data_IF_485433821454
#
_entry.id   IF_485433821454
#
_cell.length_a   1.000
_cell.length_b   1.000
_cell.length_c   1.000
_cell.angle_alpha   90.00
_cell.angle_beta   90.00
_cell.angle_gamma   90.00
#
_symmetry.space_group_name_H-M   'P 1'
#
loop_
_entity.id
_entity.type
_entity.pdbx_description
1 polymer ?
#
# COMPACT_ATOMS: atom_id res chain seq x y z
N UNK A 1 -27.16 41.06 -1.76
CA UNK A 1 -26.17 40.59 -2.35
C UNK A 1 -25.73 40.99 -4.04
N UNK A 2 -24.53 40.83 -4.32
CA UNK A 2 -24.39 41.81 -5.80
C UNK A 2 -24.40 40.25 -6.81
N UNK A 3 -24.93 40.75 -7.68
CA UNK A 3 -25.25 39.47 -8.88
C UNK A 3 -23.58 38.89 -8.80
N UNK A 4 -22.46 38.97 -8.95
CA UNK A 4 -21.16 38.33 -8.67
C UNK A 4 -21.26 37.39 -7.13
N UNK A 5 -21.94 37.91 -6.02
CA UNK A 5 -21.61 36.82 -5.06
C UNK A 5 -22.89 35.87 -5.58
N UNK A 6 -24.39 36.27 -6.17
CA UNK A 6 -25.40 35.48 -6.41
C UNK A 6 -23.85 33.80 -7.70
N UNK A 7 -23.40 34.41 -8.58
CA UNK A 7 -23.31 34.01 -9.53
C UNK A 7 -21.70 32.91 -9.35
N UNK A 8 -21.31 33.78 -8.01
CA UNK A 8 -19.73 32.97 -7.18
C UNK A 8 -20.15 31.79 -6.53
N UNK A 9 -21.05 32.03 -5.65
CA UNK A 9 -22.12 30.80 -5.07
C UNK A 9 -22.69 29.90 -5.96
N UNK A 10 -23.25 29.68 -7.14
CA UNK A 10 -23.56 28.66 -7.85
C UNK A 10 -22.60 28.01 -8.27
N UNK A 11 -21.35 28.25 -8.72
CA UNK A 11 -20.64 28.33 -9.17
C UNK A 11 -19.96 27.24 -8.29
N UNK A 12 -19.39 27.62 -7.35
CA UNK A 12 -19.14 26.73 -6.24
C UNK A 12 -20.01 25.61 -5.59
N UNK A 13 -21.31 25.38 -5.83
CA UNK A 13 -22.47 24.40 -5.64
C UNK A 13 -22.15 23.91 -6.78
N UNK A 14 -21.49 24.30 -7.99
CA UNK A 14 -21.81 23.05 -9.33
C UNK A 14 -20.60 22.58 -9.18
N UNK A 15 -19.09 23.19 -8.95
CA UNK A 15 -17.92 22.58 -8.60
C UNK A 15 -17.78 20.85 -7.36
N UNK A 16 -18.93 21.55 -6.24
CA UNK A 16 -18.71 20.40 -5.22
C UNK A 16 -20.19 19.42 -5.22
N UNK A 17 -21.05 19.86 -6.20
CA UNK A 17 -21.70 18.83 -6.54
C UNK A 17 -21.27 17.87 -7.77
N UNK A 18 -20.47 18.26 -8.71
CA UNK A 18 -19.70 17.69 -9.55
C UNK A 18 -18.67 16.98 -9.34
N UNK A 19 -18.06 17.22 -8.39
CA UNK A 19 -16.92 16.47 -6.92
C UNK A 19 -17.44 15.57 -6.78
N UNK A 20 -18.77 16.11 -5.99
CA UNK A 20 -19.29 14.46 -5.02
C UNK A 20 -20.29 13.76 -6.09
N UNK A 21 -20.48 14.09 -7.14
CA UNK A 21 -21.13 13.24 -8.16
C UNK A 21 -20.59 12.30 -8.45
N UNK A 22 -19.22 12.96 -8.83
CA UNK A 22 -17.88 11.79 -9.49
C UNK A 22 -17.60 10.87 -8.43
N UNK A 23 -17.05 11.31 -7.13
CA UNK A 23 -17.54 10.60 -6.02
C UNK A 23 -18.21 9.26 -5.96
N UNK A 24 -19.63 9.62 -5.94
CA UNK A 24 -20.41 8.88 -6.00
C UNK A 24 -20.64 7.83 -6.71
N UNK A 25 -20.82 7.92 -7.97
CA UNK A 25 -20.70 7.00 -9.20
C UNK A 25 -19.55 6.26 -8.89
N UNK A 26 -18.24 6.80 -8.52
CA UNK A 26 -17.61 5.62 -8.51
C UNK A 26 -17.13 5.18 -7.38
N UNK A 27 -18.10 5.62 -6.00
CA UNK A 27 -17.77 4.57 -5.07
C UNK A 27 -18.84 3.82 -5.21
N UNK A 28 -20.26 3.68 -5.76
CA UNK A 28 -21.35 2.63 -6.46
C UNK A 28 -20.08 1.96 -7.70
N UNK A 29 -19.52 2.12 -8.59
CA UNK A 29 -18.90 1.36 -9.54
C UNK A 29 -17.58 0.55 -8.63
N UNK A 30 -16.93 0.78 -7.52
CA UNK A 30 -15.95 0.09 -6.95
C UNK A 30 -16.25 -0.85 -6.21
N UNK A 31 -17.05 -0.20 -5.38
CA UNK A 31 -17.59 -0.76 -3.68
C UNK A 31 -19.09 -1.09 -3.90
N UNK A 32 -19.56 -1.27 -5.27
CA UNK A 32 -20.93 -1.64 -5.39
C UNK A 32 -20.66 -3.39 -5.47
N UNK A 33 -21.88 -4.21 -5.70
CA UNK A 33 -22.61 -5.29 -5.55
C UNK A 33 -21.67 -5.91 -6.40
N UNK A 34 -21.44 -7.62 -6.25
CA UNK A 34 -20.80 -8.01 -7.24
C UNK A 34 -21.32 -8.19 -8.93
N UNK A 35 -22.85 -8.27 -8.91
CA UNK A 35 -23.13 -8.68 -9.91
C UNK A 35 -23.03 -7.35 -11.05
N UNK A 36 -22.68 -7.18 -12.59
CA UNK A 36 -22.31 -6.38 -13.17
C UNK A 36 -22.87 -5.34 -13.53
N UNK A 37 -24.38 -6.25 -13.98
CA UNK A 37 -25.53 -5.59 -14.58
C UNK A 37 -25.86 -4.40 -13.50
N UNK A 38 -25.92 -4.48 -11.98
CA UNK A 38 -26.67 -3.95 -11.11
C UNK A 38 -25.79 -2.99 -10.54
N UNK A 39 -24.74 -3.41 -10.34
CA UNK A 39 -23.47 -2.17 -10.01
C UNK A 39 -23.35 -1.16 -11.30
N UNK A 40 -23.29 -1.28 -12.63
CA UNK A 40 -22.66 -0.25 -13.38
C UNK A 40 -24.45 0.56 -13.59
N UNK A 41 -25.64 -0.31 -13.15
CA UNK A 41 -26.63 0.29 -13.77
C UNK A 41 -27.21 1.37 -12.30
N UNK A 42 -26.38 1.08 -11.52
CA UNK A 42 -26.73 1.95 -10.12
C UNK A 42 -25.83 3.28 -10.21
N UNK A 43 -24.61 2.79 -10.35
CA UNK A 43 -23.58 3.68 -10.70
C UNK A 43 -24.22 5.20 -11.82
N UNK A 44 -24.95 4.46 -12.97
CA UNK A 44 -25.23 5.35 -14.14
C UNK A 44 -26.36 6.09 -13.30
N UNK A 45 -27.57 5.53 -12.64
CA UNK A 45 -28.25 6.37 -11.29
C UNK A 45 -27.28 7.38 -10.74
N UNK A 46 -26.15 7.03 -9.85
CA UNK A 46 -25.62 7.86 -9.61
C UNK A 46 -25.49 8.88 -10.57
N UNK A 47 -24.80 8.84 -11.21
CA UNK A 47 -24.23 10.33 -12.67
C UNK A 47 -25.30 10.66 -12.80
N UNK A 48 -26.38 9.93 -13.31
CA UNK A 48 -27.82 10.67 -13.91
C UNK A 48 -28.39 11.69 -12.97
N UNK A 49 -28.67 11.40 -11.37
CA UNK A 49 -28.45 12.17 -9.64
C UNK A 49 -28.17 13.67 -9.94
N UNK A 50 -26.70 13.19 -10.29
CA UNK A 50 -25.85 14.04 -10.10
C UNK A 50 -26.03 15.03 -11.28
N UNK A 51 -26.12 14.38 -12.22
CA UNK A 51 -26.29 15.66 -13.46
C UNK A 51 -27.27 16.44 -13.69
N UNK A 52 -28.66 15.87 -13.65
CA UNK A 52 -29.67 16.05 -13.11
C UNK A 52 -29.27 17.31 -12.19
N UNK A 53 -28.87 17.27 -10.84
CA UNK A 53 -29.03 18.46 -10.28
C UNK A 53 -27.71 19.47 -10.74
N UNK A 54 -26.67 19.17 -11.50
CA UNK A 54 -25.82 20.09 -11.61
C UNK A 54 -26.77 21.41 -13.02
N UNK A 55 -27.57 20.46 -13.90
CA UNK A 55 -28.26 21.18 -14.64
C UNK A 55 -29.46 22.12 -14.00
N UNK A 56 -30.28 22.00 -13.00
CA UNK A 56 -30.99 22.32 -12.07
C UNK A 56 -30.64 23.62 -10.99
N UNK A 57 -29.41 23.86 -11.00
CA UNK A 57 -28.44 24.55 -10.40
C UNK A 57 -28.61 26.18 -11.61
N UNK A 58 -28.87 25.74 -13.19
CA UNK A 58 -29.47 26.89 -13.76
C UNK A 58 -30.57 27.15 -13.59
N UNK A 59 -31.68 26.77 -13.10
CA UNK A 59 -32.84 27.01 -12.63
C UNK A 59 -33.16 27.94 -11.22
N UNK A 60 -33.81 28.99 -11.69
CA UNK A 60 -33.78 30.09 -10.27
C UNK A 60 -35.11 29.06 -9.29
N UNK A 61 -35.97 28.60 -10.00
CA UNK A 61 -37.02 27.41 -9.63
C UNK A 61 -36.94 26.21 -9.23
N UNK A 62 -35.99 25.78 -9.37
CA UNK A 62 -36.18 24.31 -8.98
C UNK A 62 -34.30 23.82 -8.33
N UNK A 63 -33.66 24.80 -8.59
CA UNK A 63 -32.52 24.55 -7.91
C UNK A 63 -32.02 24.13 -6.12
N UNK A 64 -33.02 24.60 -5.35
CA UNK A 64 -33.14 24.40 -3.75
C UNK A 64 -33.50 22.79 -4.15
N UNK A 65 -34.71 22.51 -4.64
CA UNK A 65 -35.41 21.36 -4.14
C UNK A 65 -34.21 20.33 -5.01
N UNK A 66 -33.64 20.40 -6.15
CA UNK A 66 -32.69 19.41 -6.69
C UNK A 66 -31.42 19.15 -5.98
N UNK A 67 -30.88 20.65 -5.24
CA UNK A 67 -29.99 20.21 -3.92
C UNK A 67 -30.43 19.41 -3.00
N UNK A 68 -31.64 19.78 -2.62
CA UNK A 68 -32.35 19.29 -1.25
C UNK A 68 -32.16 17.67 -1.95
N UNK A 69 -32.67 17.21 -2.49
CA UNK A 69 -32.89 15.91 -3.02
C UNK A 69 -31.25 15.26 -3.05
N UNK A 70 -30.45 15.80 -3.93
CA UNK A 70 -29.26 15.21 -4.30
C UNK A 70 -28.68 15.14 -2.88
N UNK A 71 -28.95 15.96 -2.46
CA UNK A 71 -27.60 16.01 -0.68
C UNK A 71 -28.54 14.59 0.45
N UNK A 72 -29.76 14.50 -0.10
CA UNK A 72 -30.48 13.38 0.75
C UNK A 72 -29.73 11.73 0.25
N UNK A 73 -29.95 11.88 -1.37
CA UNK A 73 -29.27 10.76 -1.92
C UNK A 73 -27.83 10.48 -1.74
N UNK A 74 -27.20 11.20 -1.63
CA UNK A 74 -25.81 11.85 -1.40
C UNK A 74 -25.38 10.84 -0.21
N UNK A 75 -25.86 11.84 0.76
CA UNK A 75 -26.14 11.25 2.42
C UNK A 75 -25.82 10.01 2.57
N UNK A 76 -27.25 9.39 1.91
CA UNK A 76 -27.97 7.89 2.06
C UNK A 76 -26.78 7.19 1.26
N UNK A 77 -26.22 7.57 0.62
CA UNK A 77 -24.89 6.49 -0.14
C UNK A 77 -23.38 6.75 0.53
N UNK A 78 -23.35 8.12 0.76
CA UNK A 78 -22.09 7.85 1.62
C UNK A 78 -22.55 7.07 3.18
N UNK A 79 -23.69 7.25 3.88
CA UNK A 79 -23.94 5.83 4.83
C UNK A 79 -23.88 4.98 4.67
N UNK A 80 -24.15 4.07 3.34
CA UNK A 80 -24.07 2.63 2.80
C UNK A 80 -22.74 2.33 3.09
N UNK A 81 -21.98 3.38 2.04
CA UNK A 81 -20.50 3.20 1.80
C UNK A 81 -19.69 2.96 2.88
N UNK A 82 -20.02 3.71 3.93
CA UNK A 82 -19.25 3.84 5.19
C UNK A 82 -20.30 2.33 6.18
N UNK A 83 -20.58 1.91 6.15
CA UNK A 83 -21.13 0.45 6.42
C UNK A 83 -20.79 -0.72 5.61
N UNK A 84 -19.77 -1.37 4.70
CA UNK A 84 -19.31 -2.04 3.93
C UNK A 84 -18.01 -2.19 4.65
N UNK A 85 -17.83 -3.27 5.42
CA UNK A 85 -16.86 -3.82 5.95
C UNK A 85 -16.22 -4.22 5.49
N UNK A 86 -14.85 -4.27 5.66
CA UNK A 86 -13.29 -5.13 5.19
C UNK A 86 -14.17 -6.55 5.96
N UNK A 87 -13.33 -8.02 5.12
CA UNK A 87 -13.37 -9.33 5.45
C UNK A 87 -12.03 -9.92 5.71
N UNK A 88 -11.80 -10.95 6.30
CA UNK A 88 -10.55 -11.71 6.34
C UNK A 88 -11.28 -13.25 5.56
N UNK A 89 -12.25 -13.17 5.14
CA UNK A 89 -12.92 -14.35 4.31
C UNK A 89 -13.69 -14.25 3.19
N UNK A 90 -12.85 -14.20 1.79
CA UNK A 90 -13.37 -13.72 0.79
C UNK A 90 -12.34 -15.05 -0.09
N UNK A 91 -12.98 -15.22 -1.69
CA UNK A 91 -12.08 -15.85 -2.61
C UNK A 91 -10.96 -15.03 -2.98
N UNK A 92 -9.74 -15.45 -1.91
CA UNK A 92 -8.39 -14.55 -2.02
C UNK A 92 -7.85 -15.25 -3.32
N UNK A 93 -6.86 -13.91 -4.38
CA UNK A 93 -6.18 -14.55 -4.77
C UNK A 93 -4.76 -15.58 -4.23
N UNK A 94 -4.36 -16.56 -4.88
CA UNK A 94 -3.02 -17.33 -4.24
C UNK A 94 -1.68 -16.96 -3.40
N UNK A 95 -1.55 -15.81 -3.68
CA UNK A 95 -0.30 -14.99 -3.48
C UNK A 95 -0.48 -14.12 -1.72
N UNK A 96 -2.11 -13.94 -1.77
CA UNK A 96 -2.72 -13.08 -0.56
C UNK A 96 -3.73 -14.26 0.15
N UNK A 97 -3.68 -15.49 -0.36
CA UNK A 97 -4.52 -16.14 0.38
C UNK A 97 -4.56 -16.80 2.17
N UNK A 98 -3.23 -16.83 2.47
CA UNK A 98 -2.88 -17.19 3.72
C UNK A 98 -2.40 -16.11 4.49
N UNK A 99 -3.05 -15.46 5.59
CA UNK A 99 -2.63 -14.80 6.76
C UNK A 99 -1.24 -14.69 7.62
N UNK A 100 -0.15 -14.43 7.66
CA UNK A 100 0.90 -14.40 8.58
C UNK A 100 0.61 -14.12 9.73
N UNK A 101 0.59 -15.01 10.88
CA UNK A 101 0.96 -14.81 12.37
C UNK A 101 2.06 -14.32 13.14
N UNK A 102 2.02 -13.52 14.56
CA UNK A 102 3.30 -13.19 15.16
C UNK A 102 2.93 -13.97 16.52
N UNK A 103 3.80 -14.88 16.65
CA UNK A 103 3.45 -14.66 18.23
C UNK A 103 4.55 -14.32 19.23
N UNK A 104 4.79 -13.60 20.17
CA UNK A 104 5.77 -12.91 20.98
C UNK A 104 5.68 -13.16 22.37
N UNK A 105 6.84 -13.53 22.77
CA UNK A 105 7.37 -13.81 23.98
C UNK A 105 8.73 -13.59 24.37
N UNK A 106 8.29 -12.30 25.07
CA UNK A 106 9.75 -12.04 25.22
C UNK A 106 10.58 -11.88 24.46
N UNK A 107 11.54 -11.82 24.37
CA UNK A 107 12.97 -11.46 22.91
C UNK A 107 12.80 -12.44 21.86
N UNK A 108 11.80 -13.32 21.93
CA UNK A 108 11.45 -14.19 20.76
C UNK A 108 9.71 -14.19 20.07
N UNK A 109 10.65 -13.87 18.75
CA UNK A 109 9.15 -13.76 18.16
C UNK A 109 9.05 -14.94 16.98
N UNK A 110 8.33 -15.64 17.09
CA UNK A 110 7.91 -17.01 16.01
C UNK A 110 6.33 -16.45 15.26
N UNK A 111 7.49 -16.29 13.93
CA UNK A 111 6.04 -16.14 12.90
C UNK A 111 5.66 -17.17 12.43
N UNK A 112 4.49 -16.93 11.81
CA UNK A 112 3.49 -18.50 11.13
C UNK A 112 3.11 -18.00 9.94
N UNK A 113 3.25 -18.77 8.45
CA UNK A 113 3.00 -18.21 7.64
C UNK A 113 3.69 -17.65 6.87
N UNK A 114 5.43 -17.98 6.68
CA UNK A 114 6.11 -16.89 6.23
C UNK A 114 6.31 -17.67 4.86
N UNK A 115 6.03 -16.56 3.82
CA UNK A 115 5.71 -16.75 2.38
C UNK A 115 7.13 -16.97 1.75
N UNK A 116 7.18 -18.44 0.86
CA UNK A 116 8.40 -18.51 0.30
C UNK A 116 7.94 -19.31 -1.05
N UNK A 117 7.48 -18.51 -1.78
CA UNK A 117 7.07 -18.94 -3.12
C UNK A 117 8.44 -19.37 -4.10
N UNK A 118 8.08 -20.48 -4.94
CA UNK A 118 9.03 -20.76 -5.76
C UNK A 118 9.06 -20.25 -7.20
N UNK A 119 9.43 -19.18 -7.55
CA UNK A 119 8.66 -19.11 -9.02
C UNK A 119 9.14 -19.27 -10.19
N UNK A 120 8.82 -19.03 -11.59
CA UNK A 120 8.89 -19.71 -12.82
C UNK A 120 8.75 -18.80 -13.61
N UNK A 121 7.62 -17.92 -13.89
CA UNK A 121 7.06 -16.59 -14.18
C UNK A 121 6.57 -15.43 -12.54
N UNK A 122 5.90 -14.63 -13.15
CA UNK A 122 4.78 -13.76 -12.24
C UNK A 122 4.09 -14.71 -11.77
N UNK A 123 3.36 -15.78 -12.86
CA UNK A 123 1.79 -16.06 -12.63
C UNK A 123 1.90 -17.62 -12.57
N UNK A 124 3.21 -18.04 -12.54
CA UNK A 124 3.55 -19.79 -12.70
C UNK A 124 4.21 -19.58 -11.49
N UNK A 125 4.34 -20.31 -10.55
CA UNK A 125 4.98 -20.06 -9.12
C UNK A 125 4.46 -21.23 -8.40
N UNK A 126 5.29 -22.14 -7.39
CA UNK A 126 4.38 -22.72 -6.52
C UNK A 126 4.01 -22.50 -5.80
N UNK A 127 2.97 -22.31 -4.53
CA UNK A 127 3.20 -22.16 -3.45
C UNK A 127 3.55 -22.68 -1.96
N UNK A 128 4.55 -22.09 -1.16
CA UNK A 128 5.21 -22.38 0.17
C UNK A 128 5.29 -21.47 1.08
N UNK A 129 4.60 -22.17 2.30
CA UNK A 129 4.75 -21.20 3.71
C UNK A 129 5.69 -21.96 4.88
N UNK A 130 6.22 -21.34 5.56
CA UNK A 130 7.19 -22.06 6.83
C UNK A 130 6.74 -21.08 8.16
N UNK A 131 7.19 -21.68 9.03
CA UNK A 131 7.39 -21.35 10.57
C UNK A 131 8.67 -20.70 10.63
N UNK A 132 8.85 -19.26 11.38
CA UNK A 132 10.25 -19.07 11.92
C UNK A 132 10.38 -18.18 13.33
N UNK A 133 11.13 -18.79 13.66
CA UNK A 133 11.82 -18.06 15.08
C UNK A 133 13.09 -16.81 14.82
N UNK A 134 12.00 -15.57 15.35
CA UNK A 134 13.24 -14.73 15.31
C UNK A 134 13.77 -13.77 17.00
N UNK A 135 14.66 -14.08 17.05
CA UNK A 135 15.16 -13.33 18.53
C UNK A 135 15.39 -11.39 18.61
N UNK A 136 14.75 -11.32 19.01
CA UNK A 136 14.89 -9.66 18.82
C UNK A 136 16.31 -9.02 18.92
N UNK A 137 16.89 -9.96 20.49
CA UNK A 137 18.57 -9.56 20.30
C UNK A 137 19.46 -9.43 19.40
N UNK A 138 18.98 -10.70 18.37
CA UNK A 138 19.98 -10.82 16.98
C UNK A 138 19.81 -9.97 15.80
N UNK A 139 18.54 -8.92 15.94
CA UNK A 139 18.68 -8.14 14.67
C UNK A 139 19.96 -7.52 14.49
N UNK A 140 20.26 -7.34 13.62
CA UNK A 140 21.47 -6.71 13.06
C UNK A 140 21.43 -5.59 12.03
N UNK A 141 19.95 -5.14 11.47
CA UNK A 141 19.27 -3.79 10.74
C UNK A 141 18.77 -4.24 10.14
N UNK A 142 17.84 -3.37 9.61
CA UNK A 142 16.49 -2.79 8.82
C UNK A 142 16.83 -2.31 7.43
N UNK A 143 16.51 -2.56 6.10
CA UNK A 143 16.57 -2.19 5.03
C UNK A 143 15.07 -1.64 4.27
N UNK A 144 14.86 -0.45 3.88
CA UNK A 144 14.14 -0.22 3.18
C UNK A 144 14.50 -0.58 1.74
N UNK A 145 13.58 -1.58 0.97
CA UNK A 145 13.34 -1.95 -0.31
C UNK A 145 12.01 -1.06 -0.97
N UNK A 146 12.75 -0.18 -2.34
CA UNK A 146 11.94 0.99 -2.98
C UNK A 146 11.97 0.35 -4.24
N UNK A 147 11.00 -0.35 -5.15
CA UNK A 147 10.73 -0.65 -6.60
C UNK A 147 9.87 -0.06 -7.23
N UNK A 148 10.44 0.39 -8.48
CA UNK A 148 9.88 0.95 -9.10
C UNK A 148 9.64 0.72 -10.96
N UNK A 149 8.20 1.04 -11.61
CA UNK A 149 7.72 0.21 -12.28
C UNK A 149 7.14 1.73 -13.54
N UNK A 150 6.82 2.85 -13.04
CA UNK A 150 6.27 3.56 -13.55
C UNK A 150 6.61 5.16 -13.77
N UNK A 151 8.02 5.19 -13.52
CA UNK A 151 8.71 6.36 -13.39
C UNK A 151 9.08 6.71 -11.89
N UNK A 152 9.84 8.01 -11.84
CA UNK A 152 10.81 8.07 -10.71
C UNK A 152 9.79 8.34 -9.52
N UNK A 153 8.59 8.95 -9.71
CA UNK A 153 7.70 10.06 -8.58
C UNK A 153 7.07 8.75 -7.75
N UNK A 154 6.63 7.68 -8.29
CA UNK A 154 5.95 6.31 -7.52
C UNK A 154 6.70 5.24 -7.41
N UNK A 155 7.13 4.90 -6.20
CA UNK A 155 7.30 3.29 -5.96
C UNK A 155 6.65 2.52 -5.14
N UNK A 156 6.62 1.36 -5.00
CA UNK A 156 6.39 0.25 -3.91
C UNK A 156 7.56 0.48 -3.39
N UNK A 157 7.08 0.62 -1.62
CA UNK A 157 8.00 0.56 -0.52
C UNK A 157 7.88 -0.70 0.27
N UNK A 158 8.95 -1.50 0.71
CA UNK A 158 8.22 -2.30 1.99
C UNK A 158 9.74 -2.32 2.63
N UNK A 159 9.66 -3.23 3.93
CA UNK A 159 10.87 -3.53 4.64
C UNK A 159 11.24 -4.29 4.59
N UNK A 160 12.63 -4.92 5.06
CA UNK A 160 13.18 -5.88 5.44
C UNK A 160 14.19 -6.11 6.30
N UNK A 161 14.07 -6.79 7.47
CA UNK A 161 14.76 -7.10 8.42
C UNK A 161 15.97 -7.87 8.72
N UNK A 162 17.16 -7.35 8.87
CA UNK A 162 18.46 -8.41 9.04
C UNK A 162 18.42 -9.21 10.06
N UNK A 163 18.79 -10.21 10.32
CA UNK A 163 19.24 -11.07 11.64
C UNK A 163 20.40 -11.68 11.46
N UNK A 164 21.21 -11.92 12.55
CA UNK A 164 22.09 -12.49 12.86
C UNK A 164 22.45 -14.08 11.70
N UNK A 165 23.06 -13.89 11.72
CA UNK A 165 23.31 -15.55 10.18
C UNK A 165 22.94 -15.73 8.86
N UNK A 166 22.99 -14.13 8.65
CA UNK A 166 22.49 -13.90 7.40
C UNK A 166 21.15 -13.88 6.99
N UNK A 167 20.23 -14.10 7.52
CA UNK A 167 18.87 -14.10 8.29
C UNK A 167 17.84 -13.12 7.83
N UNK A 168 17.64 -12.89 7.03
CA UNK A 168 16.01 -11.55 5.95
C UNK A 168 14.70 -12.17 6.21
N UNK A 169 14.23 -11.07 6.65
CA UNK A 169 12.66 -10.91 6.83
C UNK A 169 12.11 -9.86 5.87
N UNK A 170 11.27 -10.29 4.61
CA UNK A 170 10.60 -8.77 4.37
C UNK A 170 9.60 -9.04 4.83
N UNK A 171 8.55 -7.97 4.58
CA UNK A 171 7.45 -7.24 5.16
C UNK A 171 6.87 -5.96 4.32
N UNK A 172 6.08 -6.72 3.00
CA UNK A 172 5.55 -5.96 1.79
C UNK A 172 3.82 -5.92 2.36
N UNK A 173 3.70 -4.40 2.54
CA UNK A 173 1.92 -3.99 2.75
C UNK A 173 1.67 -3.72 1.16
N UNK A 174 0.80 -4.79 1.17
CA UNK A 174 -0.33 -4.79 0.16
C UNK A 174 -1.77 -4.84 -0.10
N UNK A 175 -2.14 -4.71 -1.32
CA UNK A 175 -3.61 -4.92 -1.38
C UNK A 175 -3.60 -6.75 -1.09
N UNK A 176 -4.91 -6.66 -0.74
CA UNK A 176 -5.11 -7.80 -0.94
C UNK A 176 -6.48 -8.08 -1.77
N UNK A 177 -6.06 -8.80 -2.74
CA UNK A 177 -7.01 -9.03 -4.20
C UNK A 177 -7.89 -10.29 -3.73
N UNK A 178 -9.12 -10.28 -4.24
CA UNK A 178 -10.09 -11.21 -4.89
C UNK A 178 -9.80 -12.16 -5.90
N UNK A 179 -10.09 -13.10 -6.16
CA UNK A 179 -10.04 -13.79 -7.52
C UNK A 179 -10.57 -13.29 -8.58
N UNK A 180 -9.68 -12.71 -9.26
CA UNK A 180 -10.13 -12.26 -10.56
C UNK A 180 -9.75 -10.44 -11.09
N UNK A 181 -9.66 -9.80 -9.57
CA UNK A 181 -9.03 -8.54 -9.57
C UNK A 181 -7.69 -8.07 -9.48
N UNK A 182 -7.80 -6.72 -10.60
CA UNK A 182 -5.99 -6.47 -10.95
C UNK A 182 -5.77 -5.62 -9.87
N UNK A 183 -4.75 -4.96 -9.80
CA UNK A 183 -4.56 -3.86 -8.99
C UNK A 183 -4.80 -2.51 -9.61
N UNK A 184 -5.12 -1.53 -8.92
CA UNK A 184 -5.70 -0.45 -9.60
C UNK A 184 -5.41 0.67 -8.33
N UNK A 185 -4.94 1.65 -8.63
CA UNK A 185 -4.52 3.20 -7.95
C UNK A 185 -6.25 3.52 -7.48
N UNK A 186 -6.71 4.05 -8.28
CA UNK A 186 -8.39 4.83 -8.40
C UNK A 186 -9.13 2.93 -7.29
N UNK A 187 -9.22 2.34 -7.58
CA UNK A 187 -9.93 1.10 -6.98
C UNK A 187 -9.56 1.21 -5.40
N UNK A 188 -8.74 1.71 -5.29
CA UNK A 188 -7.56 1.54 -3.65
C UNK A 188 -8.60 2.67 -2.86
N UNK A 189 -8.93 4.04 -3.69
CA UNK A 189 -9.66 5.10 -2.83
C UNK A 189 -11.11 4.28 -1.90
N UNK A 190 -11.64 2.97 -2.66
CA UNK A 190 -13.08 2.93 -3.06
C UNK A 190 -13.64 1.56 -1.75
N UNK A 191 -12.32 1.37 -0.69
CA UNK A 191 -12.86 -0.42 -0.18
C UNK A 191 -12.69 -1.26 -1.00
N UNK A 192 -12.15 -1.04 -2.18
CA UNK A 192 -12.18 -2.57 -2.95
C UNK A 192 -11.04 -3.48 -2.97
N UNK A 193 -9.57 -3.33 -1.51
CA UNK A 193 -9.05 -3.92 -1.57
C UNK A 193 -8.85 -3.73 0.16
N UNK A 194 -8.85 -5.45 0.95
CA UNK A 194 -8.12 -5.10 2.42
C UNK A 194 -6.48 -4.80 1.89
N UNK A 195 -6.29 -4.23 3.68
CA UNK A 195 -5.07 -3.83 3.76
C UNK A 195 -4.41 -5.34 3.79
N UNK A 196 -3.33 -5.85 3.39
CA UNK A 196 -2.48 -7.35 3.38
C UNK A 196 -1.11 -6.64 3.55
N UNK A 197 -0.45 -7.66 4.83
CA UNK A 197 1.02 -8.10 4.84
C UNK A 197 1.65 -9.15 4.46
N UNK A 198 2.30 -9.05 3.66
CA UNK A 198 3.04 -9.96 3.02
C UNK A 198 4.60 -10.09 3.89
N UNK A 199 4.52 -11.22 5.07
CA UNK A 199 5.36 -11.76 5.40
C UNK A 199 6.37 -12.50 4.56
N UNK A 200 7.39 -12.25 3.68
CA UNK A 200 8.06 -13.28 3.32
C UNK A 200 9.84 -13.36 3.45
N UNK A 201 10.19 -14.23 2.38
CA UNK A 201 11.53 -14.42 2.05
C UNK A 201 12.55 -13.71 1.28
N UNK A 202 13.52 -12.58 1.22
CA UNK A 202 13.56 -11.75 -0.01
C UNK A 202 13.48 -12.84 -1.30
N UNK A 203 13.65 -14.01 -1.11
CA UNK A 203 14.05 -14.72 -2.24
C UNK A 203 13.02 -15.13 -2.35
N UNK A 204 11.41 -14.67 -1.87
CA UNK A 204 10.18 -14.80 -2.58
C UNK A 204 10.05 -13.19 -3.01
N UNK A 205 9.75 -12.10 -2.31
CA UNK A 205 8.94 -10.95 -2.75
C UNK A 205 10.30 -10.11 -3.89
N UNK A 206 11.67 -9.89 -3.10
CA UNK A 206 12.51 -9.29 -3.87
C UNK A 206 12.97 -9.91 -5.30
N UNK A 207 12.92 -11.60 -5.24
CA UNK A 207 13.43 -12.35 -6.64
C UNK A 207 12.36 -11.98 -7.17
N UNK A 208 10.97 -12.08 -7.00
CA UNK A 208 10.02 -12.11 -7.71
C UNK A 208 9.69 -10.68 -9.10
N UNK A 209 10.13 -9.07 -7.69
CA UNK A 209 10.34 -8.15 -8.89
C UNK A 209 11.72 -7.89 -9.83
N UNK A 210 12.51 -8.45 -8.99
CA UNK A 210 13.88 -8.30 -9.65
C UNK A 210 14.29 -9.42 -11.12
N UNK A 211 13.29 -10.65 -11.09
CA UNK A 211 13.71 -11.67 -12.15
C UNK A 211 12.57 -12.55 -12.70
N UNK A 212 11.54 -11.66 -12.26
CA UNK A 212 10.13 -12.71 -12.91
C UNK A 212 8.91 -11.64 -13.55
N UNK A 213 9.42 -10.02 -12.50
CA UNK A 213 8.29 -9.07 -13.26
C UNK A 213 8.64 -8.51 -14.51
N UNK A 214 8.60 -8.63 -15.58
CA UNK A 214 9.03 -8.25 -16.75
C UNK A 214 8.16 -7.39 -17.67
N UNK A 215 6.76 -7.06 -17.26
CA UNK A 215 5.94 -6.30 -18.19
C UNK A 215 4.82 -5.44 -17.13
N UNK A 216 5.76 -4.23 -16.96
CA UNK A 216 6.08 -3.31 -16.87
C UNK A 216 7.48 -3.56 -16.18
N UNK A 217 8.84 -3.77 -16.65
CA UNK A 217 10.22 -4.48 -15.53
C UNK A 217 10.01 -3.45 -14.63
N UNK A 218 10.94 -4.09 -13.66
CA UNK A 218 10.76 -3.42 -12.16
C UNK A 218 11.79 -3.39 -11.56
N UNK A 219 12.66 -1.92 -11.43
CA UNK A 219 14.02 -1.54 -10.70
C UNK A 219 13.48 -2.02 -9.28
N UNK A 220 14.71 -2.47 -8.62
CA UNK A 220 14.60 -2.70 -7.03
C UNK A 220 15.68 -2.23 -6.46
N UNK A 221 15.60 -1.11 -5.52
CA UNK A 221 17.13 -0.46 -4.50
C UNK A 221 16.65 -1.41 -3.58
N UNK A 222 17.78 -1.13 -2.73
CA UNK A 222 17.50 -1.85 -1.49
C UNK A 222 18.38 -1.05 -0.48
N UNK A 223 18.28 0.05 0.31
CA UNK A 223 18.95 1.06 1.40
C UNK A 223 19.05 0.30 2.96
N UNK A 224 20.18 0.40 3.16
CA UNK A 224 20.15 -0.12 4.98
C UNK A 224 19.86 1.46 5.72
N UNK A 225 19.29 1.19 6.80
CA UNK A 225 18.72 2.07 7.64
C UNK A 225 19.46 2.65 8.70
N UNK A 226 19.61 3.75 8.73
CA UNK A 226 20.86 4.50 9.57
C UNK A 226 19.71 4.79 11.12
N UNK A 227 20.46 3.54 12.40
CA UNK A 227 19.15 4.12 13.68
C UNK A 227 19.60 2.89 14.57
N UNK A 228 19.66 3.16 15.79
CA UNK A 228 19.65 2.09 16.79
C UNK A 228 19.08 0.29 16.60
N UNK A 229 19.21 -0.26 17.14
CA UNK A 229 19.15 -2.03 16.82
C UNK A 229 18.14 -1.86 17.52
N UNK A 230 17.71 -1.02 18.70
CA UNK A 230 16.82 -0.57 19.61
C UNK A 230 15.34 -0.30 18.81
N UNK A 231 15.29 0.79 18.11
CA UNK A 231 15.22 1.43 17.67
C UNK A 231 13.95 0.26 16.49
N UNK A 232 15.58 -0.60 15.98
CA UNK A 232 14.81 -1.47 14.77
C UNK A 232 13.98 -2.56 15.29
N UNK A 233 14.29 -2.99 16.47
CA UNK A 233 13.27 -3.91 17.48
C UNK A 233 11.99 -3.47 17.89
N UNK A 234 11.96 -2.19 18.26
CA UNK A 234 10.54 -1.39 18.49
C UNK A 234 9.93 -1.53 16.80
N UNK A 235 10.27 -1.36 15.99
CA UNK A 235 9.63 -1.25 14.54
C UNK A 235 9.14 -2.51 14.31
N UNK A 236 10.16 -3.43 14.16
CA UNK A 236 9.78 -5.02 14.34
C UNK A 236 8.30 -5.29 15.11
N UNK A 237 8.92 -5.08 16.31
CA UNK A 237 7.19 -6.10 17.27
C UNK A 237 6.18 -4.85 16.63
N UNK A 238 6.33 -3.89 16.53
CA UNK A 238 5.05 -2.56 15.93
C UNK A 238 4.33 -3.68 15.20
N UNK A 239 5.18 -4.26 13.79
CA UNK A 239 4.90 -4.56 12.28
C UNK A 239 4.35 -5.55 12.83
N UNK A 240 4.84 -6.61 13.98
CA UNK A 240 4.24 -7.89 14.67
C UNK A 240 2.91 -7.73 15.30
N UNK A 241 2.74 -6.94 15.88
CA UNK A 241 1.09 -6.17 16.19
C UNK A 241 0.24 -5.54 15.77
N UNK A 242 0.63 -5.03 14.75
CA UNK A 242 -0.46 -4.85 13.23
C UNK A 242 -0.90 -6.40 12.55
N UNK A 243 0.03 -6.62 12.39
CA UNK A 243 -0.13 -7.81 11.22
C UNK A 243 -1.45 -8.85 12.50
N UNK A 244 -1.10 -8.96 13.70
CA UNK A 244 -1.75 -9.90 14.33
C UNK A 244 -3.34 -9.11 14.94
N UNK A 245 -3.15 -7.78 14.76
CA UNK A 245 -4.29 -6.78 14.68
C UNK A 245 -5.10 -7.11 13.33
N UNK A 246 -4.90 -6.60 12.17
CA UNK A 246 -5.11 -6.70 11.02
C UNK A 246 -5.91 -8.75 11.01
N UNK A 247 -5.52 -9.53 11.37
CA UNK A 247 -5.55 -10.92 11.55
C UNK A 247 -7.35 -10.52 12.72
N UNK A 248 -7.05 -10.02 13.81
CA UNK A 248 -8.51 -9.93 14.83
C UNK A 248 -9.38 -9.20 14.15
N UNK A 249 -9.04 -8.05 13.15
CA UNK A 249 -10.13 -6.94 12.64
C UNK A 249 -9.13 -6.53 11.24
N UNK A 250 -9.80 -6.74 10.23
CA UNK A 250 -9.71 -6.55 8.69
C UNK A 250 -9.51 -4.82 8.69
N UNK A 251 -8.70 -4.12 8.18
CA UNK A 251 -9.00 -3.40 7.93
C UNK A 251 -8.77 -3.03 5.94
N UNK A 252 -9.46 -2.37 5.28
CA UNK A 252 -9.39 -1.44 3.98
C UNK A 252 -8.05 -1.05 3.44
N UNK A 253 -7.09 -1.22 2.38
CA UNK A 253 -6.11 -0.68 2.05
C UNK A 253 -7.25 0.74 1.23
N UNK A 254 -6.02 1.76 1.66
CA UNK A 254 -6.46 2.85 0.78
C UNK A 254 -5.24 3.75 0.58
N UNK A 255 -5.35 4.33 -1.15
CA UNK A 255 -4.20 4.60 -1.50
C UNK A 255 -3.53 5.79 -1.44
N UNK A 256 -4.59 6.63 -0.59
CA UNK A 256 -3.66 8.07 0.18
C UNK A 256 -3.47 7.55 1.56
N UNK A 257 -3.91 6.97 2.21
CA UNK A 257 -3.85 7.12 3.78
C UNK A 257 -3.09 5.73 4.54
N UNK A 258 -3.45 5.06 4.01
CA UNK A 258 -2.91 3.12 4.52
C UNK A 258 -2.65 2.60 3.06
N UNK A 259 -1.25 3.20 2.23
CA UNK A 259 -0.77 2.30 1.38
C UNK A 259 0.54 1.78 1.78
N UNK A 260 1.24 1.59 1.09
CA UNK A 260 2.68 0.74 1.52
C UNK A 260 3.72 2.12 2.31
N UNK A 261 3.79 3.01 1.79
CA UNK A 261 4.75 3.65 2.18
C UNK A 261 4.27 4.39 3.40
N UNK A 262 2.73 5.32 3.34
CA UNK A 262 2.34 5.83 4.58
C UNK A 262 1.97 4.68 6.24
N UNK A 263 2.05 3.83 5.52
CA UNK A 263 1.82 2.88 6.92
C UNK A 263 2.97 2.42 7.23
N UNK A 264 4.52 2.56 6.57
CA UNK A 264 5.46 2.56 6.86
C UNK A 264 6.07 3.88 7.72
N UNK A 265 5.31 4.51 7.50
CA UNK A 265 5.95 6.00 8.32
C UNK A 265 4.93 6.33 9.63
N UNK A 266 4.11 5.39 9.54
CA UNK A 266 3.25 5.18 11.02
C UNK A 266 3.86 4.60 11.68
N UNK A 267 3.99 3.44 11.25
CA UNK A 267 5.33 2.87 11.51
C UNK A 267 6.49 2.88 12.85
N UNK A 268 6.80 3.75 11.87
CA UNK A 268 8.23 4.47 12.21
C UNK A 268 7.88 5.45 13.50
N UNK A 269 6.77 5.53 13.73
CA UNK A 269 5.80 6.75 14.48
C UNK A 269 6.43 5.64 16.46
N UNK A 270 6.29 4.64 16.69
CA UNK A 270 6.88 3.89 17.52
C UNK A 270 8.25 4.40 18.34
N UNK A 271 9.09 5.14 17.52
CA UNK A 271 10.32 5.53 17.80
C UNK A 271 10.48 6.54 18.13
N UNK A 272 10.43 7.95 18.76
CA UNK A 272 10.68 8.99 19.43
C UNK A 272 11.26 9.94 18.11
N UNK A 273 12.05 9.75 17.73
CA UNK A 273 13.08 10.27 16.28
C UNK A 273 13.20 9.81 14.77
N UNK A 274 11.08 9.57 14.73
CA UNK A 274 11.12 9.22 13.58
C UNK A 274 10.77 10.45 12.66
N UNK A 275 11.07 10.68 11.48
CA UNK A 275 11.16 11.35 10.44
C UNK A 275 9.67 12.12 10.39
N UNK A 276 9.38 13.33 10.35
CA UNK A 276 8.52 13.98 10.39
C UNK A 276 7.43 13.38 8.84
N UNK A 277 6.54 13.98 9.16
CA UNK A 277 5.80 13.72 7.86
C UNK A 277 5.96 14.58 6.41
N UNK A 278 6.14 14.08 5.34
CA UNK A 278 6.95 14.69 4.08
C UNK A 278 5.97 14.61 3.34
N UNK A 279 5.60 15.28 1.88
CA UNK A 279 4.77 14.99 0.72
C UNK A 279 5.72 14.06 -0.20
N UNK A 280 6.48 13.61 -0.07
CA UNK A 280 7.59 12.82 -0.59
C UNK A 280 6.67 11.32 0.41
N UNK A 281 6.29 11.29 1.14
CA UNK A 281 5.81 9.76 1.78
C UNK A 281 4.93 9.69 0.91
N UNK A 282 4.10 10.42 0.27
CA UNK A 282 2.49 10.12 -1.01
C UNK A 282 3.22 10.33 -1.86
N UNK A 283 4.60 10.92 -2.25
CA UNK A 283 4.96 10.69 -3.82
C UNK A 283 6.17 9.69 -3.30
N UNK A 284 6.00 8.23 -3.19
CA UNK A 284 6.66 7.61 -2.98
C UNK A 284 7.74 7.03 -3.26
N UNK A 285 8.37 7.32 -4.76
CA UNK A 285 9.35 7.50 -5.43
C UNK A 285 10.53 8.38 -5.03
N UNK A 286 9.89 9.40 -4.02
CA UNK A 286 10.97 10.35 -3.04
C UNK A 286 11.30 9.53 -1.98
N UNK A 287 10.84 8.88 -1.34
CA UNK A 287 11.58 8.09 -0.30
C UNK A 287 13.10 8.32 0.07
N UNK A 288 13.21 7.06 -0.65
CA UNK A 288 14.74 6.81 -0.44
C UNK A 288 15.69 8.52 -0.56
N UNK A 289 15.20 9.63 -0.86
CA UNK A 289 16.24 10.57 -1.31
C UNK A 289 15.72 11.46 0.47
N UNK A 290 14.67 11.48 0.59
CA UNK A 290 13.94 12.14 1.57
C UNK A 290 14.84 11.48 3.30
N UNK A 291 14.77 9.89 3.14
CA UNK A 291 15.53 9.76 4.10
C UNK A 291 16.77 9.73 4.28
N UNK A 292 17.65 9.91 2.74
CA UNK A 292 18.81 10.71 3.04
C UNK A 292 19.00 11.97 2.90
N UNK A 293 18.50 12.71 2.79
CA UNK A 293 18.15 14.48 3.24
C UNK A 293 17.54 14.07 5.11
N UNK A 294 17.05 13.06 5.57
CA UNK A 294 16.75 13.43 6.97
C UNK A 294 18.25 12.39 8.08
N UNK A 295 19.01 12.13 7.42
CA UNK A 295 20.23 11.69 7.92
C UNK A 295 19.77 9.92 8.13
N UNK A 296 18.92 9.53 7.75
CA UNK A 296 18.46 8.01 8.01
C UNK A 296 18.87 6.98 7.44
N UNK A 297 19.57 7.57 6.04
CA UNK A 297 20.51 7.05 4.66
C UNK A 297 22.74 7.30 5.34
N UNK A 298 23.11 6.61 4.70
CA UNK A 298 24.64 6.68 4.75
C UNK A 298 24.71 7.63 3.48
N UNK A 299 25.13 8.80 4.83
CA UNK A 299 25.38 10.23 3.86
C UNK A 299 26.82 10.63 3.44
N UNK A 300 27.86 9.55 3.47
CA UNK A 300 28.81 9.46 3.51
C UNK A 300 29.27 9.62 2.05
N UNK A 301 28.87 9.15 1.34
CA UNK A 301 28.69 9.30 -0.14
C UNK A 301 27.20 10.03 -0.59
N UNK A 302 27.75 10.52 -2.04
CA UNK A 302 26.37 11.16 -2.50
C UNK A 302 25.31 10.35 -2.86
N UNK A 303 23.86 10.79 -2.45
CA UNK A 303 23.22 9.92 -2.80
C UNK A 303 22.72 9.39 -4.41
N UNK A 304 23.87 9.93 -5.52
CA UNK A 304 23.12 9.54 -6.69
C UNK A 304 24.36 8.26 -6.88
N UNK A 305 25.55 8.16 -5.75
CA UNK A 305 26.45 6.96 -5.45
C UNK A 305 25.54 6.05 -4.66
N UNK A 306 25.02 6.25 -3.88
CA UNK A 306 24.21 5.75 -2.93
C UNK A 306 23.44 5.08 -3.46
N UNK A 307 22.38 5.26 -4.37
CA UNK A 307 21.50 5.12 -5.49
C UNK A 307 22.25 3.88 -6.39
N UNK A 308 22.56 3.95 -6.96
CA UNK A 308 23.72 3.01 -7.71
C UNK A 308 23.96 1.65 -7.25
N UNK A 309 24.63 2.08 -6.04
CA UNK A 309 24.98 1.17 -5.05
C UNK A 309 23.90 -0.05 -4.24
N UNK A 310 22.80 0.78 -4.34
CA UNK A 310 21.98 0.19 -3.78
C UNK A 310 21.06 -0.74 -4.74
N UNK A 311 20.80 -0.48 -6.00
CA UNK A 311 20.47 -0.98 -7.29
C UNK A 311 20.76 -2.67 -7.43
N UNK A 312 19.74 -3.96 -7.11
CA UNK A 312 19.84 -4.79 -7.03
C UNK A 312 19.88 -5.98 -8.19
N UNK A 313 18.79 -5.73 -9.19
CA UNK A 313 18.85 -6.46 -10.21
C UNK A 313 19.36 -7.09 -10.87
N UNK A 314 20.97 -6.89 -11.24
CA UNK A 314 22.19 -7.36 -11.76
C UNK A 314 22.60 -8.50 -10.47
N UNK A 315 22.57 -8.08 -9.68
CA UNK A 315 23.36 -8.86 -8.72
C UNK A 315 21.78 -9.99 -8.31
N UNK A 316 20.86 -9.63 -8.22
CA UNK A 316 19.62 -10.72 -7.93
C UNK A 316 19.09 -11.63 -9.19
N UNK A 317 19.48 -11.00 -10.41
CA UNK A 317 19.46 -11.90 -11.43
C UNK A 317 20.32 -13.21 -11.29
N UNK A 318 21.97 -12.72 -11.03
CA UNK A 318 23.35 -13.69 -10.34
C UNK A 318 22.79 -14.64 -9.85
N UNK A 319 22.12 -14.37 -8.47
CA UNK A 319 21.61 -14.90 -7.52
C UNK A 319 20.81 -15.86 -7.41
N UNK A 320 19.50 -16.10 -8.50
CA UNK A 320 18.13 -16.48 -8.11
C UNK A 320 17.95 -17.46 -7.89
N UNK A 321 19.14 -18.91 -8.57
CA UNK A 321 18.96 -20.09 -6.82
C UNK A 321 19.51 -20.13 -6.04
N UNK A 322 20.18 -18.95 -5.26
CA UNK A 322 21.32 -19.14 -4.53
C UNK A 322 20.49 -19.00 -3.18
N UNK A 323 21.06 -20.12 -2.08
CA UNK A 323 20.55 -20.16 -1.24
C UNK A 323 20.91 -18.86 -0.21
N UNK A 324 21.92 -18.05 -0.62
CA UNK A 324 22.29 -16.83 -0.04
C UNK A 324 22.24 -15.59 -0.65
N UNK A 325 21.07 -15.85 -1.02
CA UNK A 325 20.36 -14.76 -2.03
C UNK A 325 20.33 -13.10 -1.30
N UNK A 326 19.75 -13.10 -0.10
CA UNK A 326 19.96 -11.98 0.47
C UNK A 326 21.61 -11.60 0.74
N UNK A 327 22.16 -12.15 1.43
CA UNK A 327 23.86 -11.70 1.05
C UNK A 327 24.27 -11.39 -0.18
N UNK A 328 24.12 -11.91 -1.32
CA UNK A 328 24.67 -12.14 -2.72
C UNK A 328 24.03 -10.74 -3.41
N UNK A 329 22.94 -10.19 -3.05
CA UNK A 329 21.79 -8.74 -3.61
C UNK A 329 22.74 -8.06 -2.74
N UNK A 330 23.39 -7.71 -1.84
CA UNK A 330 24.34 -6.38 -0.72
C UNK A 330 25.87 -6.48 -1.33
N UNK A 331 26.08 -8.17 -1.70
CA UNK A 331 27.58 -7.71 -2.43
C UNK A 331 27.96 -6.50 -2.75
N UNK A 332 29.40 -5.97 -2.57
CA UNK A 332 29.19 -4.55 -3.62
C UNK A 332 28.72 -3.33 -3.19
N UNK A 333 28.31 -3.46 -1.55
CA UNK A 333 27.93 -2.48 -1.38
C UNK A 333 29.05 -1.30 -0.50
#
# INVERSE_FOLDING_TARGET
MTRFAVTAGVALLGLLTAATGIWATLAVLYSGPQNDLVRNSAAAVAALVSLVALVALGSGRWRWRALGTYLVLFVALVVWWRGIEPSNERDWQTDVAVLPRATIEGDVVTLHNVRNFDYRSETDYTPAYYDRRFELSKLEGVDLVAVYWMGPAIAHTFISFAFAGGEHLAISIETRKEMGEGYSTIKGFFRQYELHYVVADERDVIRLRTNYRHDPPEDVYVYRLQGSLESGRAFFVDYMQQINALNAKPAFYNTLTTNCTTNIWMHSRVNAGHPPFSWKILASGYVPEYLYEAGRLDTSVPFTELRQRAHVNARARAADKAADFSRRIRDGK
#
